data_IF_760876035218
#
_entry.id   IF_760876035218
#
_cell.length_a   1.000
_cell.length_b   1.000
_cell.length_c   1.000
_cell.angle_alpha   90.00
_cell.angle_beta   90.00
_cell.angle_gamma   90.00
#
_symmetry.space_group_name_H-M   'P 1'
#
loop_
_entity.id
_entity.type
_entity.pdbx_description
1 polymer ?
#
# COMPACT_ATOMS: atom_id res chain seq x y z
N UNK A 1 -28.01 -12.57 13.75
CA UNK A 1 -27.23 -12.71 14.52
C UNK A 1 -26.02 -11.73 14.46
N UNK A 2 -25.77 -10.76 15.45
CA UNK A 2 -25.15 -9.72 14.93
C UNK A 2 -23.62 -9.82 15.44
N UNK A 3 -22.88 -9.87 13.98
CA UNK A 3 -21.30 -9.84 14.13
C UNK A 3 -20.98 -8.32 14.40
N UNK A 4 -20.12 -8.78 15.50
CA UNK A 4 -19.18 -7.26 16.06
C UNK A 4 -18.10 -7.29 15.24
N UNK A 5 -17.87 -5.97 14.60
CA UNK A 5 -16.82 -5.48 14.08
C UNK A 5 -15.91 -5.44 15.41
N UNK A 6 -14.82 -6.19 15.55
CA UNK A 6 -13.84 -5.50 16.47
C UNK A 6 -12.77 -4.96 15.92
N UNK A 7 -12.96 -3.94 16.33
CA UNK A 7 -11.47 -2.70 16.20
C UNK A 7 -10.71 -3.10 17.23
N UNK A 8 -9.79 -4.11 17.06
CA UNK A 8 -8.45 -3.98 17.94
C UNK A 8 -7.61 -3.43 18.15
N UNK A 9 -7.62 -2.64 18.44
CA UNK A 9 -6.57 -1.46 18.79
C UNK A 9 -5.17 -1.51 19.91
N UNK A 10 -4.13 -2.01 19.10
CA UNK A 10 -2.97 -2.15 20.10
C UNK A 10 -2.95 -1.20 20.76
N UNK A 11 -2.80 -0.55 22.20
CA UNK A 11 -2.94 0.62 22.90
C UNK A 11 -1.07 0.04 23.39
N UNK A 12 -0.19 1.13 22.69
CA UNK A 12 1.27 2.04 22.93
C UNK A 12 2.32 2.18 22.22
N UNK A 13 2.01 2.04 20.68
CA UNK A 13 2.38 2.80 19.95
C UNK A 13 2.44 4.13 19.33
N UNK A 14 2.96 4.89 19.70
CA UNK A 14 2.33 6.82 19.25
C UNK A 14 2.57 6.56 17.38
N UNK A 15 1.97 6.52 16.63
CA UNK A 15 1.96 6.75 15.07
C UNK A 15 3.06 8.33 14.69
N UNK A 16 3.43 7.76 14.01
CA UNK A 16 4.29 8.97 13.11
C UNK A 16 3.42 10.20 13.05
N UNK A 17 4.32 11.43 13.55
CA UNK A 17 3.67 12.99 13.64
C UNK A 17 3.22 12.79 11.45
N UNK A 18 1.53 13.08 12.02
CA UNK A 18 0.83 13.92 10.79
C UNK A 18 -0.20 12.65 10.33
N UNK A 19 -0.17 11.60 10.66
CA UNK A 19 -1.25 10.37 10.32
C UNK A 19 -1.59 10.03 11.58
N UNK A 20 -2.94 8.98 11.39
CA UNK A 20 -3.85 8.54 12.61
C UNK A 20 -2.79 7.38 12.80
N UNK A 21 -2.61 6.54 12.02
CA UNK A 21 -1.83 5.22 11.98
C UNK A 21 -0.81 5.18 11.39
N UNK A 22 0.28 3.90 11.22
CA UNK A 22 0.89 4.07 10.37
C UNK A 22 0.61 2.43 8.85
N UNK A 23 -0.62 1.44 9.29
CA UNK A 23 -0.95 0.99 8.14
C UNK A 23 -2.67 1.01 8.48
N UNK A 24 -3.29 0.62 7.43
CA UNK A 24 -4.56 0.49 6.75
C UNK A 24 -4.16 -1.21 6.39
N UNK A 25 -4.80 -1.96 6.79
CA UNK A 25 -4.82 -3.20 6.63
C UNK A 25 -6.54 -3.72 6.04
N UNK A 26 -6.28 -3.26 4.82
CA UNK A 26 -7.40 -3.97 3.68
C UNK A 26 -7.54 -5.13 3.26
N UNK A 27 -8.45 -6.02 4.21
CA UNK A 27 -9.05 -7.75 3.65
C UNK A 27 -10.65 -7.22 3.72
N UNK A 28 -11.20 -6.08 2.48
CA UNK A 28 -12.54 -5.86 2.19
C UNK A 28 -12.80 -6.92 1.50
N UNK A 29 -14.05 -6.68 1.17
CA UNK A 29 -15.23 -7.64 0.21
C UNK A 29 -13.99 -8.28 -0.97
N UNK A 30 -14.14 -10.19 -1.23
CA UNK A 30 -13.48 -10.92 -2.29
C UNK A 30 -12.07 -10.55 -1.91
N UNK A 31 -11.36 -10.28 -0.71
CA UNK A 31 -10.40 -10.03 -0.23
C UNK A 31 -10.39 -11.50 0.96
N UNK A 32 -9.12 -11.68 1.16
CA UNK A 32 -8.58 -12.65 2.75
C UNK A 32 -8.85 -11.59 3.64
N UNK A 33 -9.66 -11.92 3.94
CA UNK A 33 -10.17 -11.17 5.58
C UNK A 33 -9.12 -11.62 6.55
N UNK A 34 -8.53 -10.53 6.81
CA UNK A 34 -7.16 -10.53 7.66
C UNK A 34 -7.27 -9.21 8.61
N UNK A 35 -7.60 -9.81 9.88
CA UNK A 35 -7.71 -8.92 11.21
C UNK A 35 -5.99 -8.44 11.33
N UNK A 36 -4.94 -9.22 11.45
CA UNK A 36 -3.68 -9.01 11.71
C UNK A 36 -2.62 -9.19 10.71
N UNK A 37 -1.35 -8.37 10.74
CA UNK A 37 -0.18 -8.54 10.12
C UNK A 37 0.96 -8.75 11.06
N UNK A 38 1.23 -9.96 11.16
CA UNK A 38 2.35 -10.73 11.98
C UNK A 38 3.92 -9.58 11.76
N UNK A 39 3.92 -9.34 10.40
CA UNK A 39 5.55 -8.33 10.13
C UNK A 39 4.97 -6.99 10.85
N UNK A 40 3.76 -6.48 10.64
CA UNK A 40 3.33 -5.17 11.42
C UNK A 40 3.51 -5.15 13.12
N UNK A 41 2.75 -6.55 13.24
CA UNK A 41 3.00 -6.65 14.82
C UNK A 41 4.56 -6.73 15.59
N UNK A 42 5.45 -7.23 14.87
CA UNK A 42 6.78 -7.27 14.69
C UNK A 42 7.84 -6.19 14.66
N UNK A 43 6.66 -5.53 13.76
CA UNK A 43 7.76 -4.06 13.60
C UNK A 43 6.72 -2.73 14.71
N UNK A 44 6.17 -3.01 15.67
CA UNK A 44 5.26 -2.73 16.62
C UNK A 44 4.38 -1.53 15.61
N UNK A 45 4.16 -1.71 14.73
CA UNK A 45 3.13 -0.41 13.89
C UNK A 45 1.69 -0.29 14.52
N UNK A 46 1.46 0.87 14.37
CA UNK A 46 -0.52 1.38 14.78
C UNK A 46 -0.89 1.27 13.16
N UNK A 47 -2.03 0.15 13.96
CA UNK A 47 -3.21 0.08 12.23
C UNK A 47 -4.69 0.13 12.18
N UNK A 48 -5.37 -0.01 11.81
CA UNK A 48 -6.98 -0.82 11.71
C UNK A 48 -6.75 -1.78 10.75
N UNK A 49 -7.84 -2.90 10.69
CA UNK A 49 -8.12 -3.31 10.00
C UNK A 49 -9.54 -3.89 9.59
N UNK A 50 -9.46 -3.85 8.04
CA UNK A 50 -10.93 -3.81 7.47
C UNK A 50 -10.69 -5.28 7.25
N UNK A 51 -12.19 -6.32 7.74
CA UNK A 51 -12.15 -7.60 7.66
C UNK A 51 -13.43 -7.97 8.01
N UNK A 52 -14.04 -7.68 5.99
CA UNK A 52 -15.53 -8.04 6.33
C UNK A 52 -15.57 -8.59 4.42
N UNK A 53 -16.94 -9.11 4.32
CA UNK A 53 -17.49 -9.14 2.73
C UNK A 53 -19.11 -8.85 2.39
N UNK A 54 -18.77 -7.40 3.67
CA UNK A 54 -20.19 -6.65 3.45
C UNK A 54 -19.54 -5.35 2.69
N UNK A 55 -20.08 -5.21 1.42
CA UNK A 55 -19.79 -4.23 0.70
C UNK A 55 -20.45 -2.75 1.08
N UNK A 56 -21.41 -2.25 1.58
CA UNK A 56 -21.38 -1.85 2.39
C UNK A 56 -20.73 -1.07 3.91
N UNK A 57 -19.86 -1.79 4.92
CA UNK A 57 -19.45 -1.48 5.36
C UNK A 57 -17.99 -0.85 5.03
N UNK A 58 -17.72 -1.81 3.99
CA UNK A 58 -16.25 -1.77 3.07
C UNK A 58 -16.26 -0.35 2.96
N UNK A 59 -17.88 0.24 2.42
CA UNK A 59 -17.92 1.11 1.18
C UNK A 59 -17.53 2.65 2.68
N UNK A 60 -18.35 2.36 3.50
CA UNK A 60 -18.30 3.29 5.04
C UNK A 60 -17.60 3.31 5.33
N UNK A 61 -16.27 2.21 5.62
CA UNK A 61 -14.69 1.91 6.18
C UNK A 61 -13.71 3.09 4.99
N UNK A 62 -13.70 2.27 3.81
CA UNK A 62 -12.72 3.18 2.98
C UNK A 62 -13.18 4.12 2.16
N UNK A 63 -14.12 4.78 1.93
CA UNK A 63 -14.51 6.19 1.13
C UNK A 63 -15.18 6.80 1.72
N UNK A 64 -16.17 6.81 2.65
CA UNK A 64 -17.01 7.84 3.23
C UNK A 64 -18.28 6.97 4.52
N UNK A 65 -18.54 8.11 5.27
CA UNK A 65 -19.87 7.61 6.18
C UNK A 65 -20.29 9.32 6.29
N UNK A 66 -21.59 9.30 6.84
CA UNK A 66 -21.56 10.47 7.16
C UNK A 66 -21.79 10.75 8.74
N UNK A 67 -20.83 9.60 9.73
CA UNK A 67 -20.50 9.67 10.77
C UNK A 67 -18.74 10.03 10.88
N UNK A 68 -18.02 9.84 10.23
CA UNK A 68 -16.60 10.09 9.69
C UNK A 68 -16.44 11.74 9.16
N UNK A 69 -16.59 12.66 9.81
CA UNK A 69 -16.05 13.74 9.63
C UNK A 69 -14.41 14.25 9.56
N UNK A 70 -13.98 13.29 9.67
CA UNK A 70 -12.22 13.11 9.52
C UNK A 70 -12.07 12.51 8.76
N UNK A 71 -12.55 12.12 7.97
CA UNK A 71 -12.40 11.20 6.67
C UNK A 71 -11.86 9.96 6.74
N UNK A 72 -12.12 8.73 5.74
CA UNK A 72 -12.00 7.44 5.83
C UNK A 72 -10.19 7.20 5.99
N UNK A 73 -9.75 6.80 4.43
CA UNK A 73 -8.49 7.29 3.93
C UNK A 73 -7.79 8.19 3.98
N UNK A 74 -8.67 9.65 3.96
CA UNK A 74 -7.51 10.79 3.23
C UNK A 74 -8.70 11.63 4.90
N UNK A 75 -7.96 12.76 5.06
CA UNK A 75 -8.43 13.67 5.68
C UNK A 75 -8.86 14.67 4.92
N UNK A 76 -9.93 15.27 5.31
CA UNK A 76 -10.78 16.60 4.51
C UNK A 76 -9.75 16.92 3.84
N UNK A 77 -8.45 17.81 4.45
CA UNK A 77 -7.94 18.43 2.83
C UNK A 77 -6.71 17.63 2.32
N UNK A 78 -7.29 16.29 2.39
CA UNK A 78 -6.33 15.22 1.16
C UNK A 78 -5.50 15.20 1.26
N UNK A 79 -4.67 14.85 2.53
CA UNK A 79 -3.84 14.37 3.39
C UNK A 79 -3.98 13.02 3.67
N UNK A 80 -2.93 12.10 3.29
CA UNK A 80 -3.32 10.40 3.47
C UNK A 80 -3.07 10.21 5.20
N UNK A 81 -4.51 9.61 5.68
CA UNK A 81 -4.90 9.40 7.23
C UNK A 81 -3.94 8.35 7.59
N UNK A 82 -3.07 7.44 6.90
CA UNK A 82 -2.22 6.42 7.30
C UNK A 82 -1.19 6.72 6.38
N UNK A 83 0.19 6.21 7.07
CA UNK A 83 1.16 6.39 6.13
C UNK A 83 1.21 5.35 5.09
N UNK A 84 0.82 3.82 5.13
CA UNK A 84 0.61 2.63 4.05
C UNK A 84 -0.86 2.14 4.25
N UNK A 85 -1.12 1.42 2.72
CA UNK A 85 -2.25 0.69 2.93
C UNK A 85 -1.74 -0.34 2.39
N UNK A 86 -1.66 -1.62 3.13
CA UNK A 86 -1.52 -3.33 2.81
C UNK A 86 -3.30 -3.67 2.10
N UNK A 87 -3.35 -4.17 1.22
CA UNK A 87 -4.45 -4.90 0.52
C UNK A 87 -3.91 -6.54 0.59
N UNK A 88 -4.74 -6.81 1.23
CA UNK A 88 -4.66 -8.64 1.25
C UNK A 88 -4.92 -9.60 -0.16
N UNK A 89 -4.49 -10.73 0.07
CA UNK A 89 -4.99 -11.80 -1.15
C UNK A 89 -6.26 -11.95 -1.06
N UNK A 90 -6.66 -12.29 -2.45
CA UNK A 90 -7.92 -12.65 -2.83
C UNK A 90 -8.34 -12.44 -4.45
N UNK A 91 -9.39 -11.99 -4.28
CA UNK A 91 -10.31 -11.76 -6.01
C UNK A 91 -10.19 -10.70 -6.26
N UNK A 92 -9.26 -9.67 -6.97
CA UNK A 92 -8.31 -8.21 -7.31
C UNK A 92 -9.78 -7.96 -8.54
N UNK A 93 -10.27 -8.61 -8.99
CA UNK A 93 -11.46 -7.62 -9.87
C UNK A 93 -12.78 -7.42 -8.61
N UNK A 94 -12.88 -8.53 -8.38
CA UNK A 94 -14.13 -8.58 -7.36
C UNK A 94 -13.96 -7.35 -6.24
N UNK A 95 -13.30 -7.68 -5.43
CA UNK A 95 -12.75 -6.42 -4.72
C UNK A 95 -12.97 -4.91 -5.32
N UNK A 96 -12.01 -4.85 -6.36
CA UNK A 96 -11.94 -3.54 -6.96
C UNK A 96 -12.96 -3.04 -7.78
N UNK A 97 -14.04 -4.12 -8.21
CA UNK A 97 -15.67 -3.65 -8.70
C UNK A 97 -16.43 -3.39 -7.58
N UNK A 98 -16.38 -3.85 -5.97
CA UNK A 98 -17.12 -3.56 -5.06
C UNK A 98 -16.74 -1.87 -3.94
N UNK A 99 -15.62 -1.68 -4.77
CA UNK A 99 -15.16 -0.93 -4.10
C UNK A 99 -15.92 0.43 -5.11
N UNK A 100 -16.74 0.36 -6.11
CA UNK A 100 -16.60 1.25 -7.37
C UNK A 100 -15.94 2.11 -8.01
N UNK A 101 -15.71 2.72 -8.69
CA UNK A 101 -15.30 4.50 -9.04
C UNK A 101 -14.65 5.28 -7.98
N UNK A 102 -15.71 5.66 -7.15
CA UNK A 102 -15.36 6.66 -5.80
C UNK A 102 -14.48 5.83 -4.85
N UNK A 103 -14.61 4.23 -4.75
CA UNK A 103 -13.38 3.64 -3.92
C UNK A 103 -12.01 3.77 -4.23
N UNK A 104 -11.98 3.39 -5.63
CA UNK A 104 -10.78 2.97 -6.85
C UNK A 104 -9.92 4.68 -6.05
N UNK A 105 -11.28 5.94 -6.51
CA UNK A 105 -10.35 6.93 -6.86
C UNK A 105 -9.53 7.72 -5.20
N UNK A 106 -10.50 6.96 -3.92
CA UNK A 106 -10.10 7.40 -2.70
C UNK A 106 -8.89 6.64 -2.91
N UNK A 107 -8.35 5.82 -3.21
CA UNK A 107 -6.78 4.66 -3.31
C UNK A 107 -6.17 5.65 -3.75
N UNK A 108 -6.18 5.79 -5.28
CA UNK A 108 -5.59 6.77 -6.01
C UNK A 108 -5.39 7.87 -5.12
N UNK A 109 -5.89 8.90 -4.79
CA UNK A 109 -6.10 9.80 -3.95
C UNK A 109 -4.99 9.92 -2.83
N UNK A 110 -5.05 9.10 -1.88
CA UNK A 110 -4.08 8.35 -1.48
C UNK A 110 -2.93 8.49 -1.17
N UNK A 111 -2.78 7.44 -2.60
CA UNK A 111 -1.41 7.38 -3.49
C UNK A 111 -0.79 8.75 -3.42
N UNK A 112 -1.46 9.47 -4.51
CA UNK A 112 -0.89 10.70 -5.08
C UNK A 112 -0.75 11.62 -3.92
N UNK A 113 -1.80 11.79 -2.93
CA UNK A 113 -1.37 12.43 -2.04
C UNK A 113 0.04 12.07 -1.22
N UNK A 114 0.70 10.95 -1.17
CA UNK A 114 2.21 10.64 -0.16
C UNK A 114 1.76 9.43 0.19
N UNK A 115 0.66 8.58 0.36
CA UNK A 115 0.49 7.56 0.95
C UNK A 115 0.72 6.58 0.24
N UNK A 116 1.74 6.04 1.08
CA UNK A 116 2.34 4.72 0.50
C UNK A 116 1.73 3.15 0.36
N UNK A 117 2.04 2.15 -0.62
CA UNK A 117 0.88 0.61 -0.79
C UNK A 117 1.82 0.04 -0.68
N UNK A 118 1.30 -1.02 0.05
CA UNK A 118 1.69 -2.68 -0.41
C UNK A 118 0.46 -3.38 -0.13
N UNK A 119 0.83 -4.91 -0.81
CA UNK A 119 0.02 -5.95 -0.98
C UNK A 119 0.59 -7.32 -1.54
N UNK A 120 -0.50 -8.11 -1.28
CA UNK A 120 0.35 -9.64 -1.83
C UNK A 120 -0.89 -10.15 -2.38
N UNK A 121 -0.61 -10.96 -3.59
CA UNK A 121 -1.17 -11.27 -4.67
C UNK A 121 -2.25 -10.71 -5.42
N UNK A 122 -3.58 -10.71 -4.90
CA UNK A 122 -4.92 -9.54 -5.22
C UNK A 122 -4.11 -8.13 -5.12
N UNK A 123 -3.54 -7.82 -4.30
CA UNK A 123 -2.95 -6.20 -3.61
C UNK A 123 -2.19 -6.21 -4.60
N UNK A 124 -1.04 -7.27 -5.45
CA UNK A 124 -0.17 -6.97 -6.05
C UNK A 124 -1.12 -6.60 -7.65
N UNK A 125 -1.80 -7.47 -7.67
CA UNK A 125 -2.83 -7.42 -8.88
C UNK A 125 -3.73 -5.86 -9.51
N UNK A 126 -4.18 -5.36 -7.90
CA UNK A 126 -4.42 -4.35 -8.24
C UNK A 126 -4.26 -2.64 -7.81
N UNK A 127 -2.25 -3.11 -7.66
CA UNK A 127 -1.68 -1.71 -8.08
C UNK A 127 -1.64 -1.49 -9.61
N UNK A 128 -1.59 -2.49 -10.35
CA UNK A 128 -1.20 -2.34 -12.03
C UNK A 128 -2.27 -1.63 -12.35
N UNK A 129 -2.08 -0.96 -13.88
CA UNK A 129 -2.74 -1.05 -14.61
C UNK A 129 -3.65 -2.10 -15.46
N UNK A 130 -3.07 -3.15 -15.86
CA UNK A 130 -3.64 -4.64 -16.56
C UNK A 130 -2.86 -5.81 -16.33
N UNK A 131 -3.51 -7.07 -15.99
CA UNK A 131 -2.86 -8.28 -15.86
C UNK A 131 -2.27 -8.88 -16.94
N UNK A 132 -2.66 -8.05 -18.30
CA UNK A 132 -2.21 -9.05 -19.37
C UNK A 132 -1.98 -7.75 -20.61
N UNK A 133 -0.86 -7.80 -21.60
CA UNK A 133 -0.86 -6.94 -22.42
C UNK A 133 -1.97 -7.49 -23.65
N UNK A 134 -2.31 -8.49 -24.08
CA UNK A 134 -3.23 -9.09 -25.28
C UNK A 134 -4.48 -8.17 -24.62
N UNK A 135 -5.14 -8.14 -23.61
CA UNK A 135 -6.71 -8.01 -22.90
C UNK A 135 -6.24 -6.48 -23.24
N UNK A 136 -4.89 -5.86 -22.48
CA UNK A 136 -4.81 -4.03 -22.48
C UNK A 136 -4.87 -3.45 -23.94
N UNK A 137 -3.94 -4.79 -24.89
CA UNK A 137 -3.92 -3.69 -26.15
C UNK A 137 -5.50 -3.35 -27.10
N UNK A 138 -6.76 -4.55 -26.45
CA UNK A 138 -7.87 -4.45 -26.80
C UNK A 138 -8.68 -3.91 -26.16
N UNK A 139 -8.77 -3.63 -24.87
CA UNK A 139 -9.69 -2.82 -23.72
C UNK A 139 -9.39 -1.42 -22.92
N UNK A 140 -7.53 -1.42 -23.04
CA UNK A 140 -7.09 -0.29 -22.26
C UNK A 140 -7.25 -0.77 -20.80
N UNK A 141 -6.76 0.40 -19.38
CA UNK A 141 -6.70 -0.33 -18.43
C UNK A 141 -7.91 -1.12 -17.99
N UNK A 142 -7.75 -1.95 -16.64
CA UNK A 142 -8.32 -2.63 -16.39
C UNK A 142 -9.11 -1.98 -15.26
N UNK A 143 -10.84 -1.50 -15.16
CA UNK A 143 -11.26 -0.26 -14.60
C UNK A 143 -11.43 -0.81 -13.31
N UNK A 144 -11.15 -2.22 -13.14
CA UNK A 144 -11.49 -2.86 -11.09
C UNK A 144 -9.94 -2.22 -10.80
N UNK A 145 -9.13 -2.24 -11.19
CA UNK A 145 -7.39 -2.12 -10.43
C UNK A 145 -7.39 -0.62 -9.98
N UNK A 146 -6.91 -0.27 -9.22
CA UNK A 146 -6.28 0.85 -8.79
C UNK A 146 -5.42 1.72 -9.82
N UNK A 147 -4.69 1.31 -10.52
CA UNK A 147 -3.55 1.58 -11.55
C UNK A 147 -2.34 2.74 -10.84
N UNK A 148 -2.18 2.30 -9.61
CA UNK A 148 -1.15 3.38 -8.79
C UNK A 148 0.19 2.76 -9.28
N UNK A 149 0.64 1.41 -10.16
CA UNK A 149 1.40 1.42 -11.06
C UNK A 149 1.44 1.63 -12.41
N UNK A 150 2.03 2.48 -13.73
CA UNK A 150 1.38 2.48 -14.78
C UNK A 150 1.80 1.31 -15.17
N UNK A 151 2.72 -0.01 -14.90
CA UNK A 151 3.05 -1.27 -15.64
C UNK A 151 2.02 -2.46 -15.60
N UNK A 152 2.63 -3.32 -16.49
CA UNK A 152 1.54 -4.32 -16.28
C UNK A 152 2.02 -5.82 -15.88
N UNK A 153 1.45 -6.39 -15.55
CA UNK A 153 1.96 -7.54 -14.61
C UNK A 153 1.70 -8.66 -15.77
N UNK A 154 1.88 -10.27 -15.60
CA UNK A 154 1.44 -11.46 -15.32
C UNK A 154 0.66 -12.31 -14.46
N UNK A 155 -0.17 -12.87 -15.02
CA UNK A 155 -0.95 -14.18 -13.98
C UNK A 155 0.08 -15.29 -14.16
N UNK A 156 0.42 -15.68 -12.93
CA UNK A 156 1.01 -16.96 -12.78
C UNK A 156 0.09 -18.16 -13.28
N UNK A 157 -0.97 -18.08 -13.18
CA UNK A 157 -1.61 -19.08 -13.36
C UNK A 157 -1.56 -20.75 -12.45
N UNK A 158 -0.55 -20.12 -11.32
CA UNK A 158 -0.25 -21.76 -10.65
C UNK A 158 -0.80 -20.95 -9.14
N UNK A 159 -1.57 -21.89 -8.70
CA UNK A 159 -2.18 -22.55 -7.27
C UNK A 159 -1.78 -23.21 -6.58
N UNK A 160 -1.67 -23.06 -5.27
CA UNK A 160 -1.72 -24.02 -4.08
C UNK A 160 0.08 -24.34 -4.47
N UNK A 161 0.99 -23.47 -4.43
CA UNK A 161 2.03 -23.63 -4.42
C UNK A 161 3.05 -23.11 -3.73
N UNK A 162 4.36 -23.61 -3.51
CA UNK A 162 5.46 -23.09 -2.55
C UNK A 162 6.75 -23.21 -3.34
N UNK A 163 7.13 -21.99 -3.22
CA UNK A 163 8.80 -21.86 -4.28
C UNK A 163 9.40 -20.74 -3.44
N UNK A 164 10.82 -21.06 -3.41
CA UNK A 164 11.85 -20.35 -3.06
C UNK A 164 11.84 -18.92 -3.61
N UNK A 165 12.42 -18.08 -3.05
CA UNK A 165 12.70 -16.15 -3.87
C UNK A 165 14.21 -15.95 -3.47
N UNK A 166 15.24 -15.82 -4.73
CA UNK A 166 15.96 -15.29 -4.95
C UNK A 166 16.24 -14.25 -5.07
N UNK A 167 16.98 -13.62 -4.34
CA UNK A 167 17.40 -11.82 -4.99
C UNK A 167 19.34 -12.44 -5.28
N UNK A 168 19.28 -11.89 -6.13
CA UNK A 168 20.23 -11.21 -7.19
C UNK A 168 20.98 -10.02 -6.68
N UNK A 169 20.48 -9.24 -5.95
CA UNK A 169 21.03 -8.13 -5.63
C UNK A 169 20.66 -8.23 -4.12
N UNK A 170 21.45 -8.32 -3.35
CA UNK A 170 21.73 -8.27 -1.55
C UNK A 170 21.98 -7.04 -1.19
N UNK A 171 22.02 -6.21 -2.04
CA UNK A 171 22.58 -4.73 -1.67
C UNK A 171 21.06 -3.61 -1.41
N UNK A 172 19.96 -4.28 -2.76
CA UNK A 172 18.98 -3.75 -2.41
C UNK A 172 18.56 -3.38 -1.33
N UNK A 173 18.43 -2.02 -0.98
CA UNK A 173 17.59 -1.58 0.06
C UNK A 173 16.70 -2.05 0.51
N UNK A 174 15.27 -2.70 0.71
CA UNK A 174 14.41 -3.53 1.32
C UNK A 174 15.25 -4.72 1.58
N UNK A 175 16.49 -5.60 0.88
CA UNK A 175 16.93 -6.90 1.10
C UNK A 175 17.65 -6.34 2.43
N UNK A 176 18.78 -5.36 2.34
CA UNK A 176 19.40 -4.77 3.27
C UNK A 176 18.99 -4.50 4.55
N UNK A 177 17.32 -4.30 4.82
CA UNK A 177 16.96 -4.15 6.13
C UNK A 177 17.26 -4.65 7.45
N UNK A 178 17.25 -6.33 6.76
CA UNK A 178 17.13 -7.13 7.92
C UNK A 178 18.09 -8.39 7.08
N UNK A 179 19.35 -8.51 8.51
CA UNK A 179 20.33 -9.54 8.16
C UNK A 179 19.69 -11.06 7.61
N UNK A 180 18.91 -11.47 7.74
CA UNK A 180 17.86 -12.94 7.68
C UNK A 180 18.18 -12.85 6.13
N UNK A 181 17.75 -11.90 4.99
CA UNK A 181 17.12 -11.62 3.96
C UNK A 181 19.24 -11.49 3.08
N UNK A 182 19.97 -10.89 4.04
CA UNK A 182 21.40 -11.11 3.38
C UNK A 182 21.89 -12.03 2.87
N UNK A 183 21.50 -13.28 2.79
CA UNK A 183 21.83 -14.52 2.20
C UNK A 183 21.53 -14.69 0.86
N UNK A 184 20.24 -13.91 0.42
CA UNK A 184 19.73 -13.79 -0.87
C UNK A 184 18.42 -14.98 -1.23
N UNK A 185 18.40 -15.42 0.17
CA UNK A 185 17.38 -16.80 -0.25
C UNK A 185 16.40 -16.52 0.78
N UNK A 186 14.60 -16.67 0.61
CA UNK A 186 13.92 -16.64 1.30
C UNK A 186 13.14 -17.93 0.61
N UNK A 187 13.09 -19.03 1.38
CA UNK A 187 12.56 -20.40 1.38
C UNK A 187 11.34 -20.49 1.31
N UNK A 188 10.26 -21.47 0.95
CA UNK A 188 9.39 -22.34 1.27
C UNK A 188 8.13 -21.17 0.99
N UNK A 189 8.00 -19.79 0.12
CA UNK A 189 6.85 -18.64 -0.09
C UNK A 189 5.83 -19.52 -0.55
N UNK A 190 4.66 -19.00 -0.07
CA UNK A 190 3.51 -19.99 -0.49
C UNK A 190 2.79 -18.83 -1.71
N UNK A 191 2.56 -18.95 -2.82
CA UNK A 191 2.01 -19.02 -3.88
C UNK A 191 0.69 -19.46 -4.62
N UNK A 192 -0.44 -18.44 -4.38
CA UNK A 192 -1.87 -18.98 -5.23
C UNK A 192 -2.43 -17.73 -5.83
N UNK A 193 -2.26 -17.98 -7.54
CA UNK A 193 -3.12 -17.37 -8.44
C UNK A 193 -2.09 -16.04 -8.48
N UNK A 194 -1.33 -15.68 -7.96
CA UNK A 194 -0.51 -14.39 -7.75
C UNK A 194 -0.40 -13.85 -9.58
N UNK A 195 0.35 -12.82 -9.01
CA UNK A 195 0.71 -12.24 -10.25
C UNK A 195 2.29 -12.84 -10.74
N UNK A 196 3.11 -12.17 -11.49
CA UNK A 196 4.43 -12.46 -11.73
C UNK A 196 4.84 -11.31 -12.44
N UNK A 197 6.13 -10.33 -12.57
CA UNK A 197 6.32 -9.78 -12.95
C UNK A 197 7.47 -10.08 -13.84
N UNK A 198 7.39 -9.58 -14.78
CA UNK A 198 8.22 -9.20 -16.31
C UNK A 198 9.36 -8.52 -16.70
N UNK A 199 9.91 -7.74 -16.28
CA UNK A 199 10.86 -6.15 -17.57
C UNK A 199 10.67 -6.40 -18.77
N UNK A 200 10.44 -7.69 -19.38
CA UNK A 200 10.60 -7.87 -20.95
C UNK A 200 9.17 -7.70 -21.34
N UNK A 201 7.86 -7.95 -20.67
CA UNK A 201 6.92 -8.32 -21.04
C UNK A 201 6.22 -6.93 -21.52
N UNK A 202 6.33 -5.63 -20.92
CA UNK A 202 5.97 -4.42 -21.41
C UNK A 202 6.70 -2.75 -21.28
N UNK A 203 6.64 -2.13 -21.89
CA UNK A 203 7.04 -0.84 -21.56
C UNK A 203 6.89 -0.02 -20.42
N UNK A 204 7.15 -0.74 -19.09
CA UNK A 204 6.79 -0.16 -17.73
C UNK A 204 8.07 0.46 -17.33
N UNK A 205 7.61 1.73 -16.59
CA UNK A 205 8.15 2.64 -15.83
C UNK A 205 9.46 2.29 -15.64
N UNK A 206 10.62 3.49 -16.04
CA UNK A 206 12.20 3.23 -16.00
C UNK A 206 12.17 3.22 -14.32
N UNK A 207 11.21 4.08 -13.40
CA UNK A 207 11.41 4.06 -12.18
C UNK A 207 11.04 2.30 -11.46
N UNK A 208 10.40 1.67 -11.93
CA UNK A 208 10.35 0.53 -11.43
C UNK A 208 11.08 -0.35 -11.33
N UNK A 209 11.58 -1.06 -9.88
CA UNK A 209 12.41 -1.61 -9.23
C UNK A 209 11.75 -3.07 -9.04
N UNK A 210 12.45 -4.13 -10.02
CA UNK A 210 12.36 -5.38 -9.88
C UNK A 210 13.02 -6.38 -8.46
N UNK A 211 12.24 -6.91 -7.86
CA UNK A 211 13.22 -7.60 -6.55
C UNK A 211 12.71 -8.89 -6.13
N UNK A 212 13.60 -9.79 -6.01
CA UNK A 212 13.67 -11.32 -6.06
C UNK A 212 12.95 -11.78 -7.19
N UNK A 213 13.65 -12.87 -7.61
CA UNK A 213 13.67 -14.10 -8.58
C UNK A 213 12.96 -15.52 -8.22
N UNK A 214 11.58 -15.61 -8.51
CA UNK A 214 10.61 -16.76 -7.73
C UNK A 214 11.72 -18.18 -8.57
N UNK A 215 12.43 -18.70 -7.76
CA UNK A 215 12.55 -20.35 -8.00
C UNK A 215 12.27 -21.31 -7.81
N UNK A 216 11.61 -21.63 -8.87
CA UNK A 216 10.59 -22.96 -8.88
C UNK A 216 10.62 -23.47 -9.95
N UNK A 217 12.26 -24.69 -10.55
CA UNK A 217 12.31 -25.25 -11.79
C UNK A 217 11.35 -26.26 -12.33
N UNK A 218 10.33 -26.65 -11.69
CA UNK A 218 9.37 -27.54 -11.71
C UNK A 218 8.09 -26.43 -12.16
N UNK A 219 7.67 -25.13 -11.71
CA UNK A 219 6.66 -24.72 -12.06
C UNK A 219 7.02 -23.70 -13.15
N UNK A 220 6.96 -23.69 -14.09
CA UNK A 220 7.36 -22.52 -15.47
C UNK A 220 6.49 -21.77 -15.30
N UNK A 221 5.48 -21.66 -14.39
CA UNK A 221 4.97 -20.00 -14.45
C UNK A 221 5.15 -19.31 -13.21
N UNK A 222 6.14 -19.54 -12.51
CA UNK A 222 6.80 -18.58 -11.61
C UNK A 222 8.78 -19.15 -12.10
N UNK A 223 8.96 -19.84 -12.67
CA UNK A 223 10.34 -20.13 -12.17
C UNK A 223 11.16 -18.90 -13.47
N UNK A 224 11.54 -17.89 -12.86
CA UNK A 224 12.84 -16.75 -13.27
C UNK A 224 12.18 -15.69 -13.22
N UNK A 225 11.11 -15.30 -12.96
CA UNK A 225 9.90 -14.27 -13.07
C UNK A 225 10.17 -13.86 -11.59
N UNK A 226 9.97 -12.49 -11.69
CA UNK A 226 10.22 -11.11 -10.53
C UNK A 226 9.24 -11.23 -9.38
N UNK A 227 9.04 -12.12 -8.43
CA UNK A 227 7.86 -12.05 -7.17
C UNK A 227 7.34 -10.28 -6.92
N UNK A 228 8.60 -9.56 -6.59
CA UNK A 228 8.46 -8.32 -6.21
C UNK A 228 8.27 -7.17 -6.93
N UNK A 229 7.88 -5.92 -6.88
CA UNK A 229 8.36 -4.40 -7.14
C UNK A 229 7.96 -3.56 -6.23
N UNK A 230 9.03 -2.73 -6.65
CA UNK A 230 8.56 -1.19 -5.47
C UNK A 230 8.63 -0.09 -7.46
N UNK A 231 7.59 0.77 -6.68
CA UNK A 231 7.94 1.84 -7.78
C UNK A 231 7.31 3.33 -7.38
N UNK A 232 7.91 4.10 -7.65
CA UNK A 232 7.97 5.62 -6.95
C UNK A 232 7.66 6.88 -8.33
N UNK A 233 7.08 7.32 -8.65
CA UNK A 233 6.97 8.20 -9.37
C UNK A 233 7.66 9.50 -8.91
N UNK A 234 7.73 10.10 -8.10
CA UNK A 234 8.19 10.79 -7.77
C UNK A 234 8.37 11.36 -5.99
N UNK A 235 9.25 12.11 -5.72
CA UNK A 235 8.76 13.00 -4.74
C UNK A 235 7.65 13.34 -3.72
N UNK A 236 6.89 13.38 -4.56
CA UNK A 236 5.60 13.96 -3.60
C UNK A 236 4.71 12.47 -3.31
N UNK A 237 4.75 10.99 -4.69
CA UNK A 237 4.08 10.13 -4.30
C UNK A 237 4.41 9.56 -3.47
N UNK A 238 3.68 8.29 -2.53
CA UNK A 238 3.77 7.35 -1.90
C UNK A 238 4.70 6.33 -3.07
N UNK A 239 5.03 5.52 -2.29
CA UNK A 239 5.73 3.92 -3.35
C UNK A 239 4.85 2.87 -2.75
N UNK A 240 4.71 2.62 -3.89
CA UNK A 240 4.43 1.27 -4.05
C UNK A 240 5.40 -0.17 -4.04
N UNK A 241 5.02 -1.42 -3.09
CA UNK A 241 5.74 -2.18 -2.84
C UNK A 241 5.15 -3.45 -2.69
N UNK A 242 4.71 -4.60 -4.05
CA UNK A 242 4.21 -5.22 -3.47
C UNK A 242 5.00 -6.75 -4.20
N UNK A 243 3.88 -8.07 -3.63
CA UNK A 243 4.51 -8.97 -3.64
C UNK A 243 3.29 -10.03 -4.43
N UNK A 244 3.90 -10.81 -5.03
CA UNK A 244 2.94 -11.82 -5.99
C UNK A 244 2.52 -13.04 -5.12
N UNK A 245 3.51 -13.08 -3.74
CA UNK A 245 3.01 -14.90 -3.04
C UNK A 245 2.81 -14.16 -1.57
N UNK A 246 2.99 -15.19 -0.70
CA UNK A 246 2.15 -14.78 0.56
C UNK A 246 2.40 -14.88 1.65
N UNK A 247 4.05 -13.87 1.72
CA UNK A 247 4.49 -14.31 3.02
C UNK A 247 3.72 -13.52 4.09
N UNK A 248 2.69 -12.96 4.13
CA UNK A 248 2.01 -12.28 5.18
C UNK A 248 1.36 -13.20 5.94
N UNK A 249 1.12 -13.90 6.12
CA UNK A 249 0.79 -15.27 6.83
C UNK A 249 1.84 -15.95 8.27
N UNK A 250 3.23 -15.50 8.02
CA UNK A 250 4.10 -16.43 8.77
C UNK A 250 4.63 -15.41 10.20
N UNK A 251 4.53 -16.65 10.97
CA UNK A 251 5.21 -15.29 12.41
C UNK A 251 6.52 -15.35 12.60
N UNK A 252 7.15 -15.62 12.08
CA UNK A 252 8.75 -15.90 12.16
C UNK A 252 9.34 -16.27 11.19
N UNK A 253 10.90 -16.47 11.30
CA UNK A 253 11.80 -16.10 10.28
C UNK A 253 11.86 -15.46 9.07
N UNK A 254 12.18 -15.62 7.92
CA UNK A 254 13.04 -15.32 6.51
C UNK A 254 11.65 -14.81 5.84
N UNK A 255 10.82 -15.36 6.03
CA UNK A 255 9.02 -14.87 5.27
C UNK A 255 8.28 -13.56 6.23
N UNK A 256 8.74 -13.74 7.24
CA UNK A 256 8.01 -12.38 8.04
C UNK A 256 9.10 -11.33 7.67
N UNK A 257 10.65 -11.56 8.04
CA UNK A 257 11.46 -10.01 7.62
C UNK A 257 11.04 -9.91 6.69
N UNK A 258 10.95 -10.56 5.54
CA UNK A 258 10.77 -10.25 3.84
C UNK A 258 9.75 -9.29 3.84
N UNK A 259 8.61 -9.85 4.59
CA UNK A 259 7.41 -9.34 4.61
C UNK A 259 7.35 -7.56 5.86
N UNK A 260 8.07 -7.84 6.66
CA UNK A 260 8.64 -7.06 7.51
C UNK A 260 9.62 -5.46 6.44
N UNK A 261 10.18 -6.15 5.57
CA UNK A 261 11.12 -5.52 5.04
C UNK A 261 10.51 -4.76 3.85
N UNK A 262 9.38 -5.27 3.06
CA UNK A 262 8.32 -4.50 2.73
C UNK A 262 7.63 -3.58 2.83
N UNK A 263 6.81 -3.92 3.81
CA UNK A 263 6.41 -2.85 4.81
C UNK A 263 7.09 -1.46 5.29
N UNK A 264 8.51 -1.67 5.27
CA UNK A 264 9.21 -0.40 6.16
C UNK A 264 10.18 -0.05 4.79
N UNK A 265 10.36 -0.50 3.74
CA UNK A 265 10.46 -0.13 2.49
C UNK A 265 9.38 1.08 1.60
N UNK A 266 8.24 0.10 2.05
CA UNK A 266 6.67 1.05 1.71
C UNK A 266 6.55 2.50 2.77
N UNK A 267 7.18 2.43 3.84
CA UNK A 267 6.69 2.76 4.74
C UNK A 267 7.60 4.35 4.98
N UNK A 268 9.06 3.95 4.44
CA UNK A 268 10.38 5.28 4.01
C UNK A 268 9.70 5.72 2.69
N UNK A 269 9.15 5.13 2.21
CA UNK A 269 8.61 6.01 0.70
C UNK A 269 7.74 6.73 0.54
N UNK A 270 6.88 6.89 0.99
CA UNK A 270 6.21 8.21 1.93
C UNK A 270 6.81 9.38 0.66
N UNK A 271 5.41 10.23 0.21
CA UNK A 271 5.41 11.29 -0.15
C UNK A 271 6.25 12.44 0.39
N UNK A 272 6.59 13.54 -0.05
CA UNK A 272 7.37 14.68 0.86
C UNK A 272 6.21 15.37 1.52
N UNK A 273 6.13 15.40 3.07
CA UNK A 273 5.18 16.11 3.28
C UNK A 273 4.14 17.09 2.92
N UNK A 274 2.81 16.73 3.03
CA UNK A 274 2.24 18.25 2.69
C UNK A 274 2.92 19.27 2.24
N UNK A 275 2.46 19.85 1.11
CA UNK A 275 2.18 21.43 0.35
C UNK A 275 1.75 22.30 1.73
N UNK A 276 2.61 23.55 2.09
CA UNK A 276 1.86 24.35 3.01
C UNK A 276 0.17 24.33 2.90
N UNK A 277 -0.51 24.58 4.04
CA UNK A 277 -1.78 24.54 3.98
C UNK A 277 -2.16 25.89 3.61
N UNK A 278 -1.27 27.01 3.59
CA UNK A 278 -0.98 28.11 3.15
C UNK A 278 0.03 29.08 2.98
N UNK A 279 0.08 30.36 2.69
CA UNK A 279 0.79 31.07 3.62
C UNK A 279 0.42 32.15 4.20
N UNK A 280 0.80 32.53 5.33
CA UNK A 280 0.98 33.54 6.28
C UNK A 280 1.05 34.88 6.09
N UNK A 281 0.61 35.60 5.50
CA UNK A 281 0.56 36.86 5.51
C UNK A 281 0.77 38.09 6.76
N UNK A 282 2.23 38.85 6.71
CA UNK A 282 2.77 39.69 7.68
C UNK A 282 1.43 40.83 8.03
N UNK A 283 0.95 40.12 9.03
CA UNK A 283 -0.38 41.57 9.86
C UNK A 283 -1.75 40.93 9.12
N UNK A 284 -2.09 39.81 8.66
CA UNK A 284 -3.05 38.89 8.91
C UNK A 284 -3.39 38.17 10.60
N UNK A 285 -4.16 38.86 10.77
CA UNK A 285 -5.44 38.11 12.19
C UNK A 285 -6.46 36.62 11.47
N UNK A 286 -6.03 36.81 10.98
CA UNK A 286 -6.50 35.45 10.34
C UNK A 286 -5.92 33.86 10.63
N UNK A 287 -5.31 34.15 11.98
CA UNK A 287 -5.55 32.23 11.94
C UNK A 287 -6.62 31.93 12.81
N UNK A 288 -7.71 32.02 12.01
CA UNK A 288 -8.72 31.35 12.79
C UNK A 288 -8.74 29.71 12.73
N UNK A 289 -8.04 29.39 13.55
CA UNK A 289 -8.22 27.82 14.35
C UNK A 289 -9.60 27.61 14.62
N UNK A 290 -10.45 27.58 13.80
CA UNK A 290 -12.03 26.93 13.89
C UNK A 290 -11.82 25.56 14.97
N UNK A 291 -13.01 25.00 15.74
CA UNK A 291 -13.08 23.68 15.43
C UNK A 291 -12.76 22.51 14.28
N UNK A 292 -12.91 23.40 12.92
CA UNK A 292 -12.74 22.94 11.86
C UNK A 292 -11.13 22.52 11.40
N UNK A 293 -10.37 23.29 12.51
CA UNK A 293 -8.80 23.38 12.23
C UNK A 293 -8.67 22.42 12.93
N UNK A 294 -8.95 21.89 13.82
CA UNK A 294 -8.57 20.73 14.66
C UNK A 294 -9.34 19.36 13.42
N UNK A 295 -8.76 18.97 12.58
CA UNK A 295 -8.58 17.94 11.54
C UNK A 295 -8.16 16.97 12.75
N UNK A 296 -9.23 15.97 12.88
CA UNK A 296 -9.23 15.34 14.23
C UNK A 296 -7.70 14.22 14.13
N UNK A 297 -7.32 13.55 15.03
CA UNK A 297 -6.05 12.66 15.52
C UNK A 297 -5.02 13.72 15.89
N UNK A 298 -5.12 14.55 16.35
CA UNK A 298 -3.56 15.43 16.47
C UNK A 298 -3.08 15.55 15.14
N UNK A 299 -3.73 15.83 14.04
CA UNK A 299 -2.65 16.14 13.08
C UNK A 299 -2.03 17.72 13.13
N UNK A 300 -0.62 17.55 13.16
CA UNK A 300 -0.09 19.34 12.43
C UNK A 300 -0.14 19.56 10.77
N UNK A 301 -0.63 20.98 10.43
CA UNK A 301 -0.45 21.71 9.50
C UNK A 301 0.38 22.23 9.84
N UNK A 302 1.06 22.44 8.45
CA UNK A 302 2.03 23.13 7.85
C UNK A 302 1.80 24.64 7.22
N UNK A 303 2.12 25.92 7.77
CA UNK A 303 1.93 26.77 7.37
C UNK A 303 3.55 27.49 6.54
N UNK A 304 3.05 28.08 5.74
CA UNK A 304 4.53 28.95 4.78
C UNK A 304 4.02 30.05 6.02
N UNK A 305 5.25 31.22 6.28
CA UNK A 305 5.18 32.72 6.71
C UNK A 305 6.03 33.41 5.68
N UNK A 306 5.29 33.97 4.78
CA UNK A 306 6.20 34.97 3.81
C UNK A 306 6.61 36.79 4.95
N UNK A 307 8.14 36.42 5.38
CA UNK A 307 7.99 37.89 5.63
C UNK A 307 8.78 38.12 4.55
N UNK A 308 8.17 40.12 4.73
CA UNK A 308 8.72 41.13 3.74
C UNK A 308 10.11 41.52 3.72
N UNK A 309 11.02 41.60 2.68
CA UNK A 309 12.54 42.17 3.24
C UNK A 309 12.71 43.48 3.70
N UNK A 310 12.91 43.63 4.78
CA UNK A 310 13.08 45.32 5.33
C UNK A 310 14.20 45.86 3.99
N UNK A 311 13.35 46.68 3.17
CA UNK A 311 13.96 47.73 2.39
C UNK A 311 14.50 48.75 3.53
N UNK A 312 15.35 48.66 3.74
CA UNK A 312 16.75 50.06 4.25
C UNK A 312 16.39 51.07 3.71
#
# INVERSE_FOLDING_TARGET
>A
MLLSAHLLLPDTAMAQEGYYKDLFIDGGHDLTSRTELYAGNYLGLTYDALATDDEDLQYETMISSSDDTNGALLYPDGAPRYRVIYTAGGSSTGHGRSLGEEGRDRVRDFFYGGGSYTGSCAGAFLSMIHRTIDEYDEGGPWENYYHLWPGIGRPSYVLDAYHDIFFDDTTHPLVAMYPSLQDGWVSTVRHNGGCRFDPNYFENPVETEYIGIMDSPSLSGLDGYYNMMAYKESAETGRVVVTCSHPEGVTDGEQRDMMAAILQYALDGQGTPWAPKGTLENGSSQLIIDDAALLGDYQYHYWKVDFPQYVQ
#
